data_IF_188629412211
#
_entry.id   IF_188629412211
#
_cell.length_a   1.000
_cell.length_b   1.000
_cell.length_c   1.000
_cell.angle_alpha   90.00
_cell.angle_beta   90.00
_cell.angle_gamma   90.00
#
_symmetry.space_group_name_H-M   'P 1'
#
loop_
_entity.id
_entity.type
_entity.pdbx_description
1 polymer ?
#
# COMPACT_ATOMS: atom_id res chain seq x y z
N UNK A 1 3.71 -2.12 21.10
CA UNK A 1 2.71 -1.39 20.67
C UNK A 1 2.57 -1.18 19.27
N UNK A 2 0.87 -1.14 18.41
CA UNK A 2 0.56 -1.35 16.88
C UNK A 2 0.50 0.01 16.37
N UNK A 3 1.17 0.24 15.72
CA UNK A 3 0.96 1.82 14.78
C UNK A 3 -0.51 1.93 14.07
N UNK A 4 -0.57 3.24 13.74
CA UNK A 4 -1.71 3.31 12.93
C UNK A 4 -0.83 2.70 11.33
N UNK A 5 -1.84 3.05 10.45
CA UNK A 5 -1.88 2.25 9.26
C UNK A 5 -2.63 2.25 8.10
N UNK A 6 -2.44 2.08 6.74
CA UNK A 6 -3.33 1.93 5.55
C UNK A 6 -3.36 0.04 5.55
N UNK A 7 -4.74 -0.09 5.72
CA UNK A 7 -5.25 -1.73 5.51
C UNK A 7 -6.16 -1.87 4.27
N UNK A 8 -5.41 -2.30 3.10
CA UNK A 8 -5.84 -2.39 1.61
C UNK A 8 -5.17 -4.12 1.18
N UNK A 9 -6.67 -4.49 0.67
CA UNK A 9 -6.37 -5.48 -0.52
C UNK A 9 -5.52 -5.24 -1.78
N UNK A 10 -4.63 -6.36 -1.84
CA UNK A 10 -4.10 -6.11 -3.54
C UNK A 10 -4.40 -5.38 -4.29
N UNK A 11 -5.92 -5.48 -4.94
CA UNK A 11 -6.82 -5.35 -5.69
C UNK A 11 -6.51 -3.81 -5.69
N UNK A 12 -7.33 -3.24 -4.47
CA UNK A 12 -7.72 -2.03 -3.85
C UNK A 12 -6.02 -1.03 -3.91
N UNK A 13 -4.85 -1.97 -4.35
CA UNK A 13 -3.25 -0.96 -4.56
C UNK A 13 -3.16 -0.76 -5.79
N UNK A 14 -3.66 -1.58 -6.57
CA UNK A 14 -4.00 -1.89 -8.18
C UNK A 14 -4.24 -0.83 -8.62
N UNK A 15 -5.74 -0.81 -8.14
CA UNK A 15 -6.42 0.38 -8.35
C UNK A 15 -6.06 1.74 -8.07
N UNK A 16 -5.43 2.23 -6.73
CA UNK A 16 -4.94 3.09 -6.28
C UNK A 16 -3.64 3.62 -7.43
N UNK A 17 -3.17 3.03 -8.18
CA UNK A 17 -2.21 2.73 -8.59
C UNK A 17 -2.30 3.29 -10.00
N UNK A 18 -3.67 2.62 -10.58
CA UNK A 18 -4.13 3.38 -11.79
C UNK A 18 -4.59 4.70 -11.93
N UNK A 19 -4.99 5.05 -10.28
CA UNK A 19 -6.04 6.52 -10.37
C UNK A 19 -4.68 7.34 -10.59
N UNK A 20 -3.31 6.49 -10.23
CA UNK A 20 -2.34 7.71 -9.63
C UNK A 20 -1.20 7.61 -10.55
N UNK A 21 -0.88 6.96 -11.21
CA UNK A 21 0.15 6.73 -11.79
C UNK A 21 -0.42 6.09 -13.41
N UNK A 22 -1.82 5.97 -13.57
CA UNK A 22 -1.64 5.12 -14.76
C UNK A 22 -2.21 4.03 -15.23
N UNK A 23 -3.00 3.69 -16.54
CA UNK A 23 -3.40 2.18 -16.25
C UNK A 23 -1.98 1.48 -17.69
N UNK A 24 -1.52 2.60 -18.02
CA UNK A 24 -0.16 1.87 -18.20
C UNK A 24 1.39 1.22 -17.74
N UNK A 25 0.96 1.82 -16.47
CA UNK A 25 1.93 1.70 -15.20
C UNK A 25 1.54 -0.06 -14.60
N UNK A 26 -0.43 0.18 -14.51
CA UNK A 26 -0.62 -1.24 -14.25
C UNK A 26 -0.20 -2.34 -14.58
N UNK A 27 -0.61 -2.31 -16.54
CA UNK A 27 -0.29 -2.87 -17.66
C UNK A 27 0.92 -3.89 -16.91
N UNK A 28 2.11 -3.30 -16.28
CA UNK A 28 3.44 -4.03 -16.15
C UNK A 28 3.42 -4.89 -15.29
N UNK A 29 2.37 -4.47 -14.56
CA UNK A 29 1.89 -5.89 -13.33
C UNK A 29 1.44 -6.97 -13.96
N UNK A 30 2.60 -8.07 -13.72
CA UNK A 30 1.90 -9.83 -14.16
C UNK A 30 1.17 -10.40 -12.56
N UNK A 31 0.10 -11.36 -12.72
CA UNK A 31 -0.33 -12.05 -11.61
C UNK A 31 0.41 -13.33 -12.09
N UNK A 32 1.14 -14.12 -11.09
CA UNK A 32 1.54 -15.09 -11.13
C UNK A 32 1.66 -15.66 -9.70
N UNK A 33 0.63 -16.36 -9.75
CA UNK A 33 1.09 -16.99 -8.25
C UNK A 33 2.14 -18.05 -8.01
N UNK A 34 2.46 -17.60 -6.88
CA UNK A 34 3.81 -18.41 -6.31
C UNK A 34 2.90 -19.40 -4.90
N UNK A 35 2.91 -20.60 -4.57
CA UNK A 35 2.25 -21.40 -3.45
C UNK A 35 3.68 -21.18 -2.82
N UNK A 36 4.68 -20.84 -2.43
CA UNK A 36 5.75 -20.28 -1.19
C UNK A 36 5.42 -18.93 -0.85
N UNK A 37 5.08 -17.88 -1.89
CA UNK A 37 4.93 -16.82 -1.13
C UNK A 37 3.79 -16.32 -0.84
N UNK A 38 2.68 -17.49 -1.15
CA UNK A 38 1.06 -17.59 -0.91
C UNK A 38 1.29 -18.27 0.62
N UNK A 39 1.47 -19.56 0.90
CA UNK A 39 1.94 -19.92 2.10
C UNK A 39 2.42 -19.21 3.30
N UNK A 40 3.25 -18.03 2.96
CA UNK A 40 3.91 -17.28 4.23
C UNK A 40 2.24 -16.18 4.10
N UNK A 41 1.93 -15.45 3.06
CA UNK A 41 1.41 -14.22 3.17
C UNK A 41 -0.11 -14.57 3.75
N UNK A 42 -0.87 -15.40 3.45
CA UNK A 42 -1.87 -16.06 3.84
C UNK A 42 -2.16 -15.70 5.52
N UNK A 43 -0.77 -16.02 6.06
CA UNK A 43 -0.87 -16.13 7.39
C UNK A 43 -1.07 -14.80 8.36
N UNK A 44 -0.48 -13.66 7.25
CA UNK A 44 -0.35 -12.33 8.19
C UNK A 44 -1.22 -11.40 8.48
N UNK A 45 -0.72 -10.93 9.60
CA UNK A 45 -2.34 -10.31 10.18
C UNK A 45 -2.65 -8.91 9.56
N UNK A 46 -4.05 -9.09 8.91
CA UNK A 46 -4.06 -8.19 7.98
C UNK A 46 -4.66 -6.41 8.03
N UNK A 47 -5.07 -6.55 9.36
CA UNK A 47 -5.67 -4.82 9.70
C UNK A 47 -5.61 -5.00 11.24
N UNK A 48 -5.43 -3.74 11.83
CA UNK A 48 -4.30 -3.42 12.79
C UNK A 48 -5.42 -1.76 13.27
N UNK A 49 -5.87 -1.63 14.81
CA UNK A 49 -6.68 -0.46 14.98
C UNK A 49 -5.79 0.33 15.55
N UNK A 50 -4.81 -0.26 15.38
CA UNK A 50 -3.59 1.14 16.03
C UNK A 50 -3.74 1.68 17.22
N UNK A 51 -4.70 1.57 18.34
CA UNK A 51 -5.59 2.75 18.96
C UNK A 51 -4.33 3.50 20.27
N UNK A 52 -3.81 2.44 20.70
CA UNK A 52 -2.86 3.05 21.80
C UNK A 52 -1.81 3.90 21.08
N UNK A 53 -1.59 3.75 19.68
CA UNK A 53 -0.71 4.81 18.93
C UNK A 53 -0.67 5.67 18.37
N UNK A 54 -2.40 5.94 17.73
CA UNK A 54 -3.21 7.35 17.38
C UNK A 54 -3.65 8.01 18.76
N UNK A 55 -3.74 7.51 20.03
CA UNK A 55 -3.83 8.17 21.15
C UNK A 55 -2.27 9.08 21.93
N UNK A 56 -1.67 8.29 21.71
CA UNK A 56 0.24 8.82 21.56
C UNK A 56 0.35 9.93 20.74
N UNK A 57 -0.59 10.38 19.63
CA UNK A 57 -0.44 11.22 18.69
C UNK A 57 0.45 10.61 17.12
N UNK A 58 0.67 9.23 17.59
CA UNK A 58 1.15 9.01 15.84
C UNK A 58 0.41 8.80 14.84
N UNK A 59 0.48 9.52 13.68
CA UNK A 59 0.10 9.31 12.48
C UNK A 59 0.28 8.34 11.66
N UNK A 60 0.13 8.13 10.42
CA UNK A 60 0.43 7.69 8.98
C UNK A 60 -0.51 7.96 7.68
N UNK A 61 -0.36 7.48 6.94
CA UNK A 61 -1.12 7.69 5.50
C UNK A 61 -2.86 7.27 5.95
N UNK A 62 -3.56 8.22 5.08
CA UNK A 62 -5.33 7.39 5.44
C UNK A 62 -5.57 6.77 4.01
N UNK A 63 -4.81 6.55 3.00
CA UNK A 63 -5.43 6.15 1.48
C UNK A 63 -3.57 5.03 1.31
N UNK A 64 -4.32 4.60 0.41
CA UNK A 64 -3.10 3.97 -0.63
C UNK A 64 -2.57 4.87 -1.29
N UNK A 65 -3.29 5.99 -1.82
CA UNK A 65 -3.38 7.22 -3.07
C UNK A 65 -1.87 7.86 -2.32
N UNK A 66 -2.43 7.93 -1.08
CA UNK A 66 -1.54 8.76 -0.36
C UNK A 66 -0.02 8.27 -0.63
N UNK A 67 0.16 7.44 -0.07
CA UNK A 67 1.40 6.38 -0.23
C UNK A 67 1.98 6.51 -1.42
N UNK A 68 1.04 6.42 -2.61
CA UNK A 68 2.08 6.30 -3.71
C UNK A 68 2.61 7.43 -4.39
N UNK A 69 1.51 8.54 -4.39
CA UNK A 69 2.00 10.25 -4.20
C UNK A 69 3.05 10.21 -3.53
N UNK A 70 3.31 10.15 -1.37
CA UNK A 70 4.19 10.01 -1.17
C UNK A 70 5.95 9.58 -1.77
N UNK A 71 5.63 8.59 -2.28
CA UNK A 71 6.78 7.69 -3.16
C UNK A 71 7.12 8.25 -4.24
N UNK A 72 5.97 8.63 -5.17
CA UNK A 72 6.32 9.61 -6.07
C UNK A 72 7.55 11.26 -5.69
N UNK A 73 6.55 11.52 -4.99
CA UNK A 73 7.53 12.94 -4.43
C UNK A 73 9.04 12.52 -3.92
N UNK A 74 8.93 12.40 -3.25
CA UNK A 74 10.44 11.64 -2.43
C UNK A 74 11.16 10.84 -3.13
N UNK A 75 10.78 9.54 -3.52
CA UNK A 75 11.59 8.86 -4.35
C UNK A 75 11.89 8.90 -5.83
N UNK A 76 11.16 9.65 -6.46
CA UNK A 76 10.78 9.98 -7.75
C UNK A 76 10.73 11.11 -8.31
N UNK A 77 11.01 12.24 -7.58
CA UNK A 77 10.95 13.70 -7.84
C UNK A 77 10.03 14.12 -8.49
N UNK A 78 9.02 13.60 -7.75
CA UNK A 78 7.62 13.84 -8.84
C UNK A 78 7.21 13.52 -10.22
N UNK A 79 7.81 12.63 -10.52
CA UNK A 79 7.55 12.63 -12.06
C UNK A 79 7.67 10.53 -12.09
N UNK A 80 6.37 10.80 -12.98
CA UNK A 80 5.90 9.24 -13.13
C UNK A 80 6.75 8.52 -14.66
N UNK A 81 7.06 7.70 -14.74
CA UNK A 81 8.14 6.82 -16.12
C UNK A 81 7.19 6.49 -16.94
#
# INVERSE_FOLDING_TARGET
ITMPGVAVTVGEQIEALGRIAGENVVKRIRDEHDEAVWALVKNWPTRFEGKRARELGFKAESSFDEIIKTHIEEELGGKIA
#
